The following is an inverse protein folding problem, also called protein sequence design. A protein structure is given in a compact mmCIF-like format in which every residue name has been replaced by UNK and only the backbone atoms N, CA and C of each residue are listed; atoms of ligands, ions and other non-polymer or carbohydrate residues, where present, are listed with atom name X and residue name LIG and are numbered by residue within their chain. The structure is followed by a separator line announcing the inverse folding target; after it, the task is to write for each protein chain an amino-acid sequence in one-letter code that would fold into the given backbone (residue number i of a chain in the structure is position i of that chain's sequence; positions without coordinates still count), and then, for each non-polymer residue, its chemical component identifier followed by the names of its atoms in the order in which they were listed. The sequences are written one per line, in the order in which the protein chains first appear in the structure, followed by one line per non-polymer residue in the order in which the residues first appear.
data_IF_819657585785
#
_entry.id   IF_819657585785
#
_cell.length_a   1.000
_cell.length_b   1.000
_cell.length_c   1.000
_cell.angle_alpha   90.00
_cell.angle_beta   90.00
_cell.angle_gamma   90.00
#
_symmetry.space_group_name_H-M   'P 1'
#
loop_
_entity.id
_entity.type
_entity.pdbx_description
1 polymer ?
#
# COMPACT_ATOMS: atom_id res chain seq x y z
N UNK A 1 4.94 8.79 4.26
CA UNK A 1 4.89 7.26 4.73
C UNK A 1 6.30 6.82 4.67
N UNK A 2 7.34 5.79 5.53
CA UNK A 2 8.34 5.56 5.50
C UNK A 2 8.08 4.03 6.48
N UNK A 3 8.54 3.18 5.74
CA UNK A 3 8.40 1.51 6.40
C UNK A 3 6.69 1.08 6.45
N UNK A 4 5.53 1.80 5.70
CA UNK A 4 4.73 2.29 6.26
C UNK A 4 3.54 2.59 7.79
N UNK A 5 4.93 3.50 8.21
CA UNK A 5 4.55 4.18 8.97
C UNK A 5 4.18 5.78 8.58
N UNK A 6 3.14 6.45 9.45
CA UNK A 6 3.15 7.63 9.47
C UNK A 6 4.33 8.50 10.21
N UNK A 7 5.08 9.55 9.28
CA UNK A 7 5.80 10.32 10.24
C UNK A 7 5.87 11.39 10.16
N UNK A 8 5.20 12.28 11.38
CA UNK A 8 5.31 13.83 11.05
C UNK A 8 6.93 14.19 11.44
N UNK A 9 7.59 15.05 10.83
CA UNK A 9 8.74 15.31 10.69
C UNK A 9 8.78 16.84 10.77
N UNK A 10 10.17 17.64 11.58
CA UNK A 10 9.69 19.09 11.95
C UNK A 10 11.31 19.39 11.02
N UNK A 11 11.03 20.03 10.04
CA UNK A 11 12.39 19.98 8.91
C UNK A 11 13.25 20.28 9.02
N UNK A 12 13.13 21.61 10.05
CA UNK A 12 14.93 22.35 10.53
C UNK A 12 15.27 21.57 11.28
N UNK A 13 14.81 20.33 12.16
CA UNK A 13 15.70 20.12 13.15
C UNK A 13 16.04 18.32 12.92
N UNK A 14 15.63 18.26 11.35
CA UNK A 14 15.72 16.74 11.04
C UNK A 14 15.00 16.12 11.74
N UNK A 15 14.04 15.82 12.80
CA UNK A 15 13.65 15.30 13.67
C UNK A 15 11.89 14.69 13.30
N UNK A 16 11.53 13.01 13.86
CA UNK A 16 10.22 12.90 14.43
C UNK A 16 9.69 13.49 15.16
N UNK A 17 8.50 13.77 14.92
CA UNK A 17 7.45 14.94 15.70
C UNK A 17 6.86 13.62 16.20
N UNK A 18 6.44 13.45 17.52
CA UNK A 18 5.58 12.96 18.16
C UNK A 18 4.40 13.96 19.10
N UNK A 19 2.66 13.23 18.39
CA UNK A 19 2.23 14.34 19.27
C UNK A 19 1.25 13.33 19.88
N UNK A 20 0.62 14.04 21.34
CA UNK A 20 0.06 13.33 22.21
C UNK A 20 -0.91 14.03 22.65
N UNK A 21 -2.41 13.56 22.89
CA UNK A 21 -3.41 14.01 23.40
C UNK A 21 -3.26 13.99 25.14
N UNK A 22 -3.14 14.69 26.10
CA UNK A 22 -2.99 14.79 27.49
C UNK A 22 -3.98 15.11 28.22
N UNK A 23 -5.12 14.75 27.23
CA UNK A 23 -7.04 15.62 28.35
C UNK A 23 -7.65 14.30 28.02
N UNK A 24 -8.58 14.10 28.55
CA UNK A 24 -9.78 13.17 28.35
C UNK A 24 -11.27 13.54 27.17
N UNK A 25 -10.46 14.38 26.19
CA UNK A 25 -11.33 15.42 25.10
C UNK A 25 -11.47 14.11 24.12
N UNK A 26 -12.84 13.54 23.60
CA UNK A 26 -13.08 12.93 23.13
C UNK A 26 -12.61 13.40 21.25
N UNK A 27 -11.25 13.11 20.96
CA UNK A 27 -11.46 13.56 19.71
C UNK A 27 -11.52 13.55 18.75
N UNK A 28 -12.47 12.16 18.38
CA UNK A 28 -12.68 11.41 17.55
C UNK A 28 -14.93 11.60 17.11
N UNK A 29 -15.05 12.87 18.19
CA UNK A 29 -16.38 13.40 18.09
C UNK A 29 -16.44 14.61 17.32
N UNK A 30 -16.53 14.92 15.76
CA UNK A 30 -17.01 16.43 15.68
C UNK A 30 -15.75 17.51 15.65
N UNK A 31 -14.90 16.81 15.66
CA UNK A 31 -13.35 17.73 15.31
C UNK A 31 -12.96 17.68 13.91
N UNK A 32 -11.96 18.70 13.64
CA UNK A 32 -11.64 18.67 12.30
C UNK A 32 -10.65 17.39 12.14
N UNK A 33 -10.54 17.44 10.78
CA UNK A 33 -10.00 16.54 9.92
C UNK A 33 -8.22 16.48 10.63
N UNK A 34 -7.80 17.44 10.61
CA UNK A 34 -6.28 17.55 10.72
C UNK A 34 -6.08 17.22 12.64
N UNK A 35 -6.81 17.38 13.05
CA UNK A 35 -6.95 17.53 14.90
C UNK A 35 -7.10 15.87 15.26
N UNK A 36 -7.63 15.64 14.31
CA UNK A 36 -7.95 13.85 14.68
C UNK A 36 -7.05 13.51 13.73
N UNK A 37 -6.18 13.57 13.02
CA UNK A 37 -5.03 13.30 12.17
C UNK A 37 -4.09 13.05 13.09
N UNK A 38 -3.98 14.29 13.91
CA UNK A 38 -2.58 14.10 14.50
C UNK A 38 -2.82 13.33 16.19
N UNK A 39 -4.05 13.33 16.48
CA UNK A 39 -4.62 12.52 17.39
C UNK A 39 -4.45 10.94 17.37
N UNK A 40 -4.82 10.67 16.18
CA UNK A 40 -4.58 9.32 15.47
C UNK A 40 -3.23 8.87 16.17
N UNK A 41 -2.73 9.69 15.29
CA UNK A 41 -0.72 9.17 15.04
C UNK A 41 -0.28 8.69 16.53
N UNK A 42 -0.92 9.03 17.86
CA UNK A 42 -0.73 8.96 19.22
C UNK A 42 -0.43 7.34 19.38
N UNK A 43 -1.31 6.73 18.45
CA UNK A 43 -2.03 5.10 18.53
C UNK A 43 -1.15 4.30 17.62
N UNK A 44 -0.22 4.66 16.58
CA UNK A 44 0.51 4.03 15.66
C UNK A 44 1.21 3.40 16.31
N UNK A 45 1.96 3.37 17.19
CA UNK A 45 2.99 1.95 17.59
C UNK A 45 2.85 1.52 19.10
N UNK A 46 1.48 1.67 19.30
CA UNK A 46 1.12 1.05 20.91
C UNK A 46 -0.01 0.72 20.56
N UNK A 47 -0.03 0.03 21.53
CA UNK A 47 -1.89 -0.16 21.29
C UNK A 47 -2.68 0.62 22.46
N UNK A 48 -3.07 1.06 22.41
CA UNK A 48 -4.14 2.14 22.64
C UNK A 48 -5.21 2.05 24.15
N UNK A 49 -5.37 0.75 24.20
CA UNK A 49 -5.69 0.17 25.78
C UNK A 49 -5.56 -0.91 26.03
N UNK A 50 -5.61 -1.37 27.60
CA UNK A 50 -5.53 -2.43 28.01
C UNK A 50 -7.00 -3.30 28.37
N UNK A 51 -7.74 -2.97 26.97
CA UNK A 51 -8.72 -3.58 26.96
C UNK A 51 -9.15 -5.28 26.47
N UNK A 52 -10.20 -6.22 27.03
CA UNK A 52 -10.24 -7.55 26.91
C UNK A 52 -10.76 -7.16 25.50
N UNK A 53 -10.64 -7.05 23.94
CA UNK A 53 -11.46 -7.37 22.65
C UNK A 53 -12.39 -8.71 22.54
N UNK A 54 -13.10 -9.02 22.83
CA UNK A 54 -13.78 -10.34 22.54
C UNK A 54 -14.12 -10.12 20.96
N UNK A 55 -14.28 -8.92 20.21
CA UNK A 55 -14.90 -8.77 19.43
C UNK A 55 -16.07 -8.35 19.18
N UNK A 56 -16.40 -7.47 18.47
CA UNK A 56 -17.76 -6.45 18.57
C UNK A 56 -18.73 -7.44 18.21
N UNK A 57 -19.05 -8.39 17.55
CA UNK A 57 -19.72 -9.21 16.39
C UNK A 57 -19.86 -10.07 18.28
N UNK A 58 -19.11 -10.37 18.89
CA UNK A 58 -19.68 -11.54 19.63
C UNK A 58 -20.08 -10.58 20.84
N UNK A 59 -20.30 -9.18 21.48
CA UNK A 59 -20.38 -8.13 21.97
C UNK A 59 -22.05 -8.24 21.19
N UNK A 60 -22.03 -7.87 20.11
CA UNK A 60 -23.57 -8.07 19.38
C UNK A 60 -24.48 -9.59 19.33
N UNK A 61 -24.02 -10.52 19.35
CA UNK A 61 -24.49 -11.92 19.25
C UNK A 61 -25.56 -12.55 20.23
N UNK A 62 -24.63 -12.10 21.82
CA UNK A 62 -24.98 -13.16 22.69
C UNK A 62 -26.02 -12.25 23.50
N UNK A 63 -26.97 -12.97 23.86
CA UNK A 63 -28.23 -11.99 24.76
C UNK A 63 -27.78 -11.84 26.38
N UNK A 64 -26.72 -12.88 26.47
CA UNK A 64 -25.88 -12.87 27.73
C UNK A 64 -24.25 -13.01 27.68
N UNK A 65 -23.32 -12.33 28.51
CA UNK A 65 -21.78 -12.42 28.30
C UNK A 65 -21.76 -12.19 29.81
N UNK A 66 -21.25 -13.86 30.11
CA UNK A 66 -20.46 -13.90 31.34
C UNK A 66 -19.81 -13.08 31.45
N UNK A 67 -19.44 -12.35 33.00
CA UNK A 67 -18.36 -11.90 33.82
C UNK A 67 -17.07 -12.42 33.31
N UNK A 68 -16.22 -11.61 32.95
CA UNK A 68 -14.68 -11.95 32.35
C UNK A 68 -13.57 -11.89 33.65
N UNK A 69 -12.56 -12.50 33.89
CA UNK A 69 -11.74 -11.94 34.83
C UNK A 69 -10.65 -12.68 34.33
N UNK A 70 -9.49 -12.36 34.66
CA UNK A 70 -8.36 -12.56 35.22
C UNK A 70 -7.76 -12.83 36.41
N UNK A 71 -7.46 -14.49 36.93
CA UNK A 71 -7.70 -14.62 38.44
C UNK A 71 -8.36 -14.43 39.08
N UNK A 72 -8.58 -14.21 40.31
CA UNK A 72 -9.35 -13.95 40.88
C UNK A 72 -9.85 -12.23 41.26
N UNK A 73 -9.08 -11.75 41.31
CA UNK A 73 -9.08 -9.83 41.45
C UNK A 73 -9.42 -9.13 40.22
N UNK A 74 -9.07 -9.39 39.15
CA UNK A 74 -9.32 -8.96 38.03
C UNK A 74 -10.66 -8.76 37.19
N UNK A 75 -11.48 -7.70 36.96
CA UNK A 75 -12.97 -8.18 36.16
C UNK A 75 -12.47 -7.37 35.22
N UNK A 76 -12.24 -7.80 33.76
CA UNK A 76 -12.31 -7.04 32.31
C UNK A 76 -13.51 -6.37 32.07
N UNK A 77 -14.45 -7.78 32.43
CA UNK A 77 -15.82 -7.47 31.75
C UNK A 77 -16.78 -7.63 32.92
N UNK A 78 -17.67 -6.48 33.47
CA UNK A 78 -19.20 -7.09 34.04
C UNK A 78 -19.75 -8.53 33.23
N UNK A 79 -20.47 -9.20 34.07
CA UNK A 79 -21.61 -9.91 33.22
C UNK A 79 -22.51 -8.77 32.68
N UNK A 80 -23.20 -9.24 31.70
CA UNK A 80 -23.85 -7.98 30.84
C UNK A 80 -25.32 -9.58 30.62
N UNK A 81 -26.16 -8.30 29.94
CA UNK A 81 -27.48 -8.93 29.48
C UNK A 81 -28.40 -7.98 28.89
N UNK A 82 -28.77 -8.43 27.52
CA UNK A 82 -29.33 -7.59 26.74
C UNK A 82 -31.43 -7.89 26.73
N UNK A 83 -32.03 -7.31 27.16
CA UNK A 83 -33.14 -7.07 27.29
C UNK A 83 -33.70 -6.50 26.30
N UNK A 84 -34.69 -7.60 25.28
CA UNK A 84 -35.45 -7.31 24.08
C UNK A 84 -36.63 -6.60 24.21
N UNK A 85 -37.44 -5.66 24.19
CA UNK A 85 -39.30 -5.41 24.34
C UNK A 85 -40.06 -6.51 24.01
N UNK A 86 -39.05 -7.39 23.12
CA UNK A 86 -40.48 -7.77 22.39
C UNK A 86 -40.64 -9.67 22.96
N UNK A 87 -39.47 -9.81 24.30
CA UNK A 87 -39.37 -10.79 25.02
C UNK A 87 -40.08 -10.75 26.51
N UNK A 88 -40.49 -9.36 26.54
CA UNK A 88 -41.36 -8.96 27.80
C UNK A 88 -42.83 -8.69 27.32
N UNK A 89 -43.59 -9.96 27.47
CA UNK A 89 -44.96 -9.40 26.99
C UNK A 89 -46.19 -8.85 27.42
N UNK A 90 -46.45 -7.73 26.85
CA UNK A 90 -47.05 -6.75 27.08
C UNK A 90 -46.44 -5.56 27.66
N UNK A 91 -45.49 -5.32 27.99
CA UNK A 91 -44.29 -4.52 28.19
C UNK A 91 -44.88 -2.47 27.96
N UNK A 92 -45.79 -2.60 26.62
CA UNK A 92 -46.15 -1.97 26.32
C UNK A 92 -47.60 -1.30 26.69
N UNK A 93 -47.87 -2.09 27.76
CA UNK A 93 -49.42 -1.57 28.02
C UNK A 93 -48.89 -0.54 29.13
N UNK A 94 -49.70 0.35 29.64
CA UNK A 94 -49.89 1.71 30.54
C UNK A 94 -50.01 1.17 32.28
N UNK A 95 -50.20 -0.10 32.13
CA UNK A 95 -50.49 -0.19 33.90
C UNK A 95 -49.00 -0.82 34.11
N UNK A 96 -48.46 -0.11 34.79
CA UNK A 96 -46.78 -0.05 35.91
C UNK A 96 -47.27 -1.05 36.39
N UNK A 97 -48.11 -1.70 37.19
CA UNK A 97 -48.02 -2.98 38.71
C UNK A 97 -47.84 -3.95 38.27
N UNK A 98 -48.68 -3.80 36.53
CA UNK A 98 -48.18 -5.33 35.66
C UNK A 98 -47.05 -5.42 34.99
N UNK A 99 -46.82 -4.45 34.49
CA UNK A 99 -45.35 -4.51 33.59
C UNK A 99 -44.10 -4.44 34.47
N UNK A 100 -44.04 -4.29 35.64
CA UNK A 100 -43.10 -4.34 36.97
C UNK A 100 -43.42 -5.85 37.20
N UNK A 101 -44.52 -6.43 37.25
CA UNK A 101 -44.11 -8.16 37.56
C UNK A 101 -43.96 -8.59 36.49
N UNK A 102 -44.16 -8.08 35.15
CA UNK A 102 -43.56 -9.23 34.19
C UNK A 102 -42.09 -8.72 34.25
N UNK A 103 -41.75 -8.01 34.29
CA UNK A 103 -40.13 -7.53 34.19
C UNK A 103 -39.75 -8.56 35.20
N UNK A 104 -40.32 -8.42 36.41
CA UNK A 104 -39.24 -9.15 37.67
C UNK A 104 -39.28 -10.83 37.33
N UNK A 105 -40.53 -11.45 36.79
CA UNK A 105 -40.68 -12.55 36.26
C UNK A 105 -39.82 -12.65 35.60
N UNK A 106 -39.40 -11.73 34.03
CA UNK A 106 -38.64 -12.16 33.45
C UNK A 106 -37.03 -11.88 34.00
N UNK A 107 -36.47 -10.83 34.49
CA UNK A 107 -35.42 -11.10 34.81
C UNK A 107 -34.62 -11.93 35.87
N UNK A 108 -35.65 -13.36 36.46
CA UNK A 108 -35.95 -14.22 37.53
C UNK A 108 -35.55 -15.06 36.73
N UNK A 109 -36.14 -15.27 35.43
CA UNK A 109 -35.94 -16.12 34.37
C UNK A 109 -34.48 -16.31 34.04
N UNK A 110 -34.13 -15.16 33.61
CA UNK A 110 -32.58 -14.21 33.22
C UNK A 110 -32.06 -14.84 34.31
N UNK A 111 -32.11 -15.19 35.00
CA UNK A 111 -31.13 -15.11 36.23
C UNK A 111 -30.08 -13.47 36.43
N UNK A 112 -30.91 -12.55 36.46
CA UNK A 112 -30.05 -11.47 36.65
C UNK A 112 -30.41 -10.90 38.17
N UNK A 113 -29.01 -10.52 38.61
CA UNK A 113 -28.92 -10.11 40.18
C UNK A 113 -30.09 -9.33 40.71
N UNK A 114 -30.40 -9.36 42.02
CA UNK A 114 -31.14 -8.34 42.92
C UNK A 114 -30.45 -6.73 42.56
N UNK A 115 -29.41 -6.81 42.17
CA UNK A 115 -28.80 -5.44 42.14
C UNK A 115 -27.59 -5.43 40.56
N UNK A 116 -28.56 -4.41 39.55
CA UNK A 116 -27.99 -4.12 38.44
C UNK A 116 -27.56 -2.64 37.47
N UNK A 117 -27.22 -2.27 36.78
CA UNK A 117 -27.08 -1.54 36.15
C UNK A 117 -27.57 -1.23 34.54
N UNK A 118 -29.07 -0.42 34.70
CA UNK A 118 -28.76 0.01 33.32
C UNK A 118 -28.08 0.82 33.03
N UNK A 119 -27.30 0.38 31.52
CA UNK A 119 -25.89 1.29 31.05
C UNK A 119 -26.70 1.55 29.51
N UNK A 120 -26.40 3.25 29.70
CA UNK A 120 -26.21 4.10 28.40
C UNK A 120 -25.60 4.97 28.14
N UNK A 121 -24.21 4.44 27.21
CA UNK A 121 -22.52 5.22 27.34
C UNK A 121 -22.11 5.20 28.19
N UNK A 122 -21.44 6.50 29.07
CA UNK A 122 -20.80 6.66 30.12
C UNK A 122 -21.82 6.17 31.70
N UNK A 123 -23.59 6.89 31.11
CA UNK A 123 -24.20 6.88 32.59
C UNK A 123 -24.59 5.64 33.16
N UNK A 124 -24.92 5.40 34.39
CA UNK A 124 -25.13 3.84 34.50
C UNK A 124 -26.25 4.29 35.74
N UNK A 125 -27.38 3.48 35.95
CA UNK A 125 -28.34 3.82 36.84
C UNK A 125 -28.94 2.19 37.45
N UNK A 126 -27.98 2.52 38.80
CA UNK A 126 -28.70 1.51 39.81
C UNK A 126 -30.16 1.18 40.09
N UNK A 127 -30.32 -0.25 39.79
CA UNK A 127 -31.56 -0.57 39.96
C UNK A 127 -31.45 -2.11 41.07
N UNK A 128 -33.19 -1.59 42.17
CA UNK A 128 -32.78 -3.30 42.61
C UNK A 128 -34.30 -3.40 42.27
N UNK A 129 -34.58 -4.47 42.36
CA UNK A 129 -35.66 -5.72 41.46
C UNK A 129 -36.27 -6.00 42.57
N UNK A 130 -36.18 -5.31 44.00
CA UNK A 130 -36.97 -5.91 45.16
C UNK A 130 -37.64 -4.06 45.37
N UNK A 131 -37.46 -3.07 44.89
CA UNK A 131 -37.97 -1.61 44.98
C UNK A 131 -38.72 -1.24 43.12
N UNK A 132 -39.77 -1.41 43.47
CA UNK A 132 -40.96 -1.29 42.21
C UNK A 132 -40.49 0.29 41.23
N UNK A 133 -40.23 1.33 41.84
CA UNK A 133 -39.53 2.35 41.96
C UNK A 133 -38.44 2.76 41.11
N UNK A 134 -37.55 1.91 41.24
CA UNK A 134 -36.40 1.60 40.50
C UNK A 134 -36.80 0.73 39.36
N UNK A 135 -37.44 -0.09 39.54
CA UNK A 135 -38.08 -1.30 38.28
C UNK A 135 -38.67 -0.59 37.45
N UNK A 136 -39.73 0.69 38.08
CA UNK A 136 -39.89 1.20 36.80
C UNK A 136 -39.20 1.79 35.61
N UNK A 137 -38.38 2.59 35.91
CA UNK A 137 -37.05 3.26 35.17
C UNK A 137 -37.02 1.96 34.33
N UNK A 138 -36.48 0.48 34.43
CA UNK A 138 -36.19 -0.11 33.18
C UNK A 138 -37.36 -0.82 32.25
N UNK A 139 -38.77 -0.77 33.09
CA UNK A 139 -40.11 -0.29 32.42
C UNK A 139 -39.70 0.57 31.10
N UNK A 140 -39.72 1.87 31.44
CA UNK A 140 -39.70 2.79 30.70
C UNK A 140 -38.92 3.03 29.78
N UNK A 141 -37.84 2.72 30.33
CA UNK A 141 -36.41 1.97 28.49
C UNK A 141 -36.77 1.01 27.90
N UNK A 142 -37.82 -0.08 28.25
CA UNK A 142 -37.96 -0.70 27.26
C UNK A 142 -39.03 -0.31 26.84
N UNK A 143 -40.05 0.23 27.10
CA UNK A 143 -41.10 0.84 25.97
C UNK A 143 -40.81 2.20 25.16
N UNK A 144 -39.68 2.60 25.60
CA UNK A 144 -39.01 3.58 24.34
C UNK A 144 -38.01 3.02 24.08
N UNK A 145 -36.89 2.08 23.80
CA UNK A 145 -36.37 0.93 23.09
C UNK A 145 -36.37 -0.52 22.73
N UNK A 146 -35.82 -0.78 21.86
CA UNK A 146 -36.18 -2.23 21.34
C UNK A 146 -35.19 -3.30 22.30
N UNK A 147 -33.78 -2.62 22.98
CA UNK A 147 -33.25 -3.19 23.41
C UNK A 147 -32.70 -2.57 24.51
N UNK A 148 -32.67 -3.37 26.03
CA UNK A 148 -31.57 -2.64 27.00
C UNK A 148 -30.83 -3.51 27.22
N UNK A 149 -29.37 -2.94 27.59
CA UNK A 149 -28.57 -3.87 28.09
C UNK A 149 -28.57 -3.37 29.58
N UNK A 150 -28.43 -4.32 30.36
CA UNK A 150 -28.12 -4.67 31.60
C UNK A 150 -26.97 -5.20 32.07
N UNK A 151 -25.92 -4.39 33.00
CA UNK A 151 -24.59 -4.99 33.71
C UNK A 151 -24.63 -5.14 34.94
N UNK A 152 -23.66 -6.41 35.60
CA UNK A 152 -24.26 -6.75 37.01
C UNK A 152 -23.98 -5.19 37.99
N UNK A 153 -24.43 -5.25 39.03
CA UNK A 153 -23.68 -4.74 40.38
C UNK A 153 -22.38 -5.28 40.76
N UNK A 154 -21.45 -4.34 40.68
CA UNK A 154 -20.32 -5.03 41.39
C UNK A 154 -19.88 -4.53 43.10
N UNK A 155 -20.71 -3.67 43.20
CA UNK A 155 -20.60 -3.29 44.97
C UNK A 155 -21.65 -4.37 45.45
N UNK A 156 -20.85 -4.21 46.67
CA UNK A 156 -21.56 -4.85 48.23
C UNK A 156 -22.10 -3.73 48.57
N UNK A 157 -23.41 -3.48 48.19
CA UNK A 157 -24.20 -2.62 48.93
C UNK A 157 -24.74 -2.29 50.03
N UNK A 158 -24.47 -3.95 51.19
CA UNK A 158 -25.06 -3.55 52.73
C UNK A 158 -23.32 -3.59 52.98
N UNK A 159 -22.27 -3.68 52.78
CA UNK A 159 -20.61 -3.79 53.59
C UNK A 159 -20.03 -2.09 52.72
N UNK A 160 -20.47 -1.91 51.69
CA UNK A 160 -19.76 -0.54 51.16
C UNK A 160 -20.12 0.72 51.40
N UNK A 161 -19.25 1.27 51.72
CA UNK A 161 -19.26 2.87 52.41
C UNK A 161 -19.50 3.65 51.49
N UNK A 162 -18.75 4.02 50.51
CA UNK A 162 -18.74 4.78 49.01
C UNK A 162 -18.36 3.81 47.95
N UNK A 163 -18.87 4.31 46.52
CA UNK A 163 -18.45 4.20 45.37
C UNK A 163 -17.13 4.63 45.33
N UNK A 164 -16.23 4.73 45.29
CA UNK A 164 -15.04 5.28 44.89
C UNK A 164 -14.20 4.47 43.41
N UNK A 165 -13.90 5.56 42.22
CA UNK A 165 -13.26 4.92 41.67
C UNK A 165 -11.98 5.58 41.36
N UNK A 166 -11.15 4.56 41.12
CA UNK A 166 -9.34 5.25 41.50
C UNK A 166 -9.11 5.10 39.79
N UNK A 167 -7.93 6.31 39.10
CA UNK A 167 -7.58 6.27 38.24
C UNK A 167 -5.67 5.71 38.53
N UNK A 168 -5.37 4.39 38.06
CA UNK A 168 -3.68 3.98 38.39
C UNK A 168 -3.20 4.63 37.18
N UNK A 169 -2.16 5.52 36.96
CA UNK A 169 -1.25 5.20 35.97
C UNK A 169 -0.18 4.40 35.50
N UNK A 170 -0.26 3.85 34.90
CA UNK A 170 1.06 2.38 34.87
C UNK A 170 2.20 3.13 32.98
N UNK A 171 3.12 2.40 33.79
CA UNK A 171 4.15 2.69 32.30
C UNK A 171 5.03 1.43 32.03
N UNK A 172 5.07 1.61 30.93
CA UNK A 172 5.44 0.31 30.69
C UNK A 172 7.26 0.49 30.54
N UNK A 173 8.03 0.16 31.47
CA UNK A 173 9.62 0.41 31.66
C UNK A 173 10.29 -0.29 30.41
N UNK A 174 9.69 -1.02 30.10
CA UNK A 174 10.04 -2.00 29.03
C UNK A 174 9.93 -1.50 27.36
N UNK A 175 9.65 -0.83 27.22
CA UNK A 175 9.15 0.47 26.22
C UNK A 175 10.71 0.63 25.13
N UNK A 176 10.87 0.18 23.96
CA UNK A 176 11.90 0.57 23.25
C UNK A 176 11.31 1.81 22.06
N UNK A 177 11.53 2.74 22.28
CA UNK A 177 10.78 3.56 20.88
C UNK A 177 11.23 3.22 19.88
N UNK A 178 10.17 3.32 18.80
CA UNK A 178 10.75 2.84 17.05
C UNK A 178 11.29 3.87 16.95
N UNK A 179 12.74 3.94 16.48
CA UNK A 179 13.42 5.23 15.55
C UNK A 179 12.95 4.77 14.43
N UNK A 180 12.40 5.75 13.37
CA UNK A 180 12.40 6.15 12.31
C UNK A 180 14.16 6.68 11.73
N UNK A 181 14.39 5.73 10.89
CA UNK A 181 16.14 6.42 9.80
C UNK A 181 15.43 7.34 9.49
N UNK A 182 15.76 8.62 9.28
CA UNK A 182 15.27 9.92 8.20
C UNK A 182 16.60 10.07 7.46
N UNK A 183 16.30 9.75 6.09
CA UNK A 183 17.46 10.23 5.47
C UNK A 183 16.80 11.57 4.49
N UNK A 184 17.84 12.18 4.67
CA UNK A 184 17.62 13.60 4.50
C UNK A 184 17.00 14.42 2.71
N UNK A 185 18.01 12.71 2.10
CA UNK A 185 17.44 13.29 0.73
C UNK A 185 16.03 13.02 0.02
N UNK A 186 15.21 12.63 1.16
CA UNK A 186 13.77 12.56 0.44
C UNK A 186 13.22 13.46 0.69
N UNK A 187 13.59 14.93 1.18
CA UNK A 187 12.48 15.92 1.10
C UNK A 187 13.55 17.09 -0.24
N UNK A 188 12.56 17.29 -0.96
CA UNK A 188 12.74 18.40 -1.78
C UNK A 188 12.27 19.63 -1.37
N UNK A 189 13.21 20.37 -1.00
CA UNK A 189 12.87 21.90 -0.64
C UNK A 189 11.60 22.81 -1.24
N UNK A 190 11.98 22.50 -2.89
CA UNK A 190 10.82 23.34 -3.72
C UNK A 190 10.13 22.24 -4.38
N UNK A 191 8.39 22.32 -4.66
CA UNK A 191 7.62 21.31 -5.09
C UNK A 191 7.63 21.99 -6.22
N UNK A 192 7.74 22.99 -7.02
CA UNK A 192 7.45 23.69 -8.41
C UNK A 192 8.38 23.01 -9.19
N UNK A 193 9.79 22.62 -8.72
CA UNK A 193 10.26 21.61 -9.65
C UNK A 193 9.96 20.42 -10.08
N UNK A 194 9.10 19.88 -9.05
CA UNK A 194 8.53 18.30 -9.29
C UNK A 194 7.44 18.01 -10.64
N UNK A 195 6.97 19.41 -11.10
CA UNK A 195 5.19 19.22 -11.66
C UNK A 195 5.59 20.10 -12.91
N UNK A 196 5.56 19.50 -13.94
CA UNK A 196 5.51 20.05 -15.34
C UNK A 196 4.08 19.95 -16.32
N UNK A 197 3.45 21.10 -16.55
CA UNK A 197 2.20 21.58 -17.17
C UNK A 197 3.07 21.55 -18.60
N UNK A 198 1.80 20.91 -19.39
CA UNK A 198 2.08 20.52 -20.49
C UNK A 198 2.63 22.10 -21.33
N UNK A 199 3.56 21.69 -21.98
CA UNK A 199 4.83 22.83 -22.74
C UNK A 199 5.70 23.57 -22.16
N UNK A 200 5.99 23.28 -20.85
CA UNK A 200 6.97 23.68 -19.81
C UNK A 200 8.31 23.03 -20.36
N UNK A 201 8.54 21.71 -19.70
CA UNK A 201 9.77 21.53 -20.00
C UNK A 201 9.04 19.99 -20.76
N UNK A 202 7.86 19.47 -20.55
CA UNK A 202 7.71 18.30 -20.30
C UNK A 202 6.00 18.21 -21.73
N UNK A 203 5.83 17.28 -22.53
CA UNK A 203 4.82 16.96 -23.09
C UNK A 203 4.21 15.52 -22.23
N UNK A 204 3.20 15.91 -22.02
CA UNK A 204 2.81 13.99 -21.08
C UNK A 204 1.28 13.86 -21.87
N UNK A 205 1.32 12.53 -22.48
CA UNK A 205 0.42 12.04 -23.07
C UNK A 205 -0.05 10.91 -22.54
N UNK A 206 -1.81 10.73 -22.43
CA UNK A 206 -2.15 9.69 -21.87
C UNK A 206 -3.31 9.11 -22.74
N UNK A 207 -2.66 7.99 -23.42
CA UNK A 207 -3.02 7.53 -24.80
C UNK A 207 -4.07 6.61 -24.66
N UNK A 208 -5.34 6.29 -24.63
CA UNK A 208 -6.28 5.08 -23.66
C UNK A 208 -6.52 4.45 -24.40
N UNK A 209 -6.01 2.98 -24.86
CA UNK A 209 -6.22 2.13 -25.86
C UNK A 209 -6.54 0.16 -25.04
N UNK A 210 -7.02 -0.55 -25.77
CA UNK A 210 -7.11 -1.47 -25.04
C UNK A 210 -5.07 -2.40 -25.26
N UNK A 211 -5.28 -3.57 -24.22
CA UNK A 211 -4.05 -3.67 -24.37
C UNK A 211 -3.32 -4.49 -25.47
N UNK A 212 -3.92 -5.16 -26.35
CA UNK A 212 -3.45 -5.50 -27.52
C UNK A 212 -2.72 -4.37 -28.32
N UNK A 213 -3.39 -3.65 -28.55
CA UNK A 213 -3.09 -2.21 -29.48
C UNK A 213 -2.19 -1.25 -28.47
N UNK A 214 -2.08 -1.49 -27.48
CA UNK A 214 -0.85 -0.59 -26.53
C UNK A 214 0.15 -0.93 -27.26
N UNK A 215 0.62 -2.71 -27.55
CA UNK A 215 2.02 -3.31 -27.82
C UNK A 215 2.03 -2.51 -29.54
N UNK A 216 0.97 -2.41 -30.52
CA UNK A 216 1.28 -2.23 -31.56
C UNK A 216 1.69 -0.79 -31.73
N UNK A 217 0.89 0.13 -30.75
CA UNK A 217 1.94 1.11 -30.84
C UNK A 217 3.14 1.15 -30.42
N UNK A 218 3.67 0.31 -29.62
CA UNK A 218 4.97 0.52 -28.67
C UNK A 218 5.63 0.06 -30.46
N UNK A 219 5.13 -1.12 -30.90
CA UNK A 219 6.40 -2.02 -32.20
C UNK A 219 5.61 -1.25 -33.32
N UNK A 220 5.22 0.18 -33.82
CA UNK A 220 4.94 0.11 -34.85
C UNK A 220 4.83 1.44 -35.32
N UNK A 221 4.31 2.60 -34.17
CA UNK A 221 4.37 3.63 -33.91
C UNK A 221 4.74 4.69 -33.51
N UNK A 222 5.52 3.80 -32.29
CA UNK A 222 6.12 4.50 -31.49
C UNK A 222 7.94 4.78 -32.29
N UNK A 223 8.61 3.63 -32.69
CA UNK A 223 9.85 3.69 -33.38
C UNK A 223 9.47 4.86 -35.06
N UNK A 224 8.51 5.10 -35.20
CA UNK A 224 8.37 5.87 -36.61
C UNK A 224 8.57 7.52 -36.03
N UNK A 225 7.29 7.80 -35.22
CA UNK A 225 7.24 8.99 -34.13
C UNK A 225 8.25 9.20 -33.78
N UNK A 226 8.70 8.70 -32.82
CA UNK A 226 10.32 9.01 -31.86
C UNK A 226 11.32 9.45 -32.42
N UNK A 227 11.02 8.81 -33.57
CA UNK A 227 12.84 8.34 -34.88
C UNK A 227 12.44 9.79 -35.30
N UNK A 228 11.70 10.32 -35.72
CA UNK A 228 11.05 11.35 -36.60
C UNK A 228 11.46 12.48 -35.56
N UNK A 229 10.88 12.69 -34.23
CA UNK A 229 10.75 13.49 -33.27
C UNK A 229 12.53 14.08 -33.03
N UNK A 230 13.09 13.03 -32.81
CA UNK A 230 14.31 13.08 -32.53
C UNK A 230 15.43 13.47 -33.80
N UNK A 231 15.31 12.89 -35.15
CA UNK A 231 15.81 13.57 -35.96
C UNK A 231 15.60 15.14 -36.55
N UNK A 232 14.74 15.34 -36.06
CA UNK A 232 14.42 16.88 -36.39
C UNK A 232 14.77 17.20 -35.11
N UNK A 233 15.44 17.26 -33.98
CA UNK A 233 15.63 17.78 -32.67
C UNK A 233 14.62 18.51 -31.89
N UNK A 234 13.77 18.07 -32.14
CA UNK A 234 12.35 18.47 -31.21
C UNK A 234 12.35 18.21 -29.77
N UNK A 235 13.03 16.65 -29.45
CA UNK A 235 12.60 16.16 -27.58
C UNK A 235 14.55 15.90 -27.60
N UNK A 236 14.66 16.06 -26.20
CA UNK A 236 15.76 15.36 -25.61
C UNK A 236 15.82 14.26 -25.20
N UNK A 237 14.71 14.17 -24.58
CA UNK A 237 14.37 12.56 -24.31
C UNK A 237 12.99 12.17 -24.68
N UNK A 238 12.76 10.54 -24.09
CA UNK A 238 11.12 10.44 -24.09
C UNK A 238 11.19 9.16 -23.17
N UNK A 239 10.30 9.00 -22.75
CA UNK A 239 9.89 7.57 -22.18
C UNK A 239 8.43 7.26 -21.77
N UNK A 240 7.75 5.76 -21.83
CA UNK A 240 7.22 5.69 -21.63
C UNK A 240 6.73 4.45 -20.39
N UNK A 241 5.34 4.68 -19.91
CA UNK A 241 5.05 3.52 -19.07
C UNK A 241 3.33 2.68 -19.27
N UNK A 242 2.75 1.96 -19.05
CA UNK A 242 2.03 1.33 -19.30
C UNK A 242 0.93 1.30 -17.98
N UNK A 243 -0.21 1.87 -17.46
CA UNK A 243 -0.88 2.17 -16.82
C UNK A 243 -2.69 2.01 -16.81
N UNK A 244 -2.86 2.10 -15.42
CA UNK A 244 -4.77 1.23 -15.64
C UNK A 244 -5.10 2.12 -14.69
N UNK A 245 -5.52 3.06 -14.90
CA UNK A 245 -6.65 4.08 -13.77
C UNK A 245 -7.43 5.49 -14.74
N UNK A 246 -8.80 4.92 -15.23
CA UNK A 246 -9.40 4.38 -14.18
C UNK A 246 -9.14 2.72 -15.82
N UNK A 247 -9.01 3.57 -16.91
CA UNK A 247 -8.78 2.37 -18.58
C UNK A 247 -7.12 2.29 -19.06
N UNK A 248 -7.40 1.36 -19.16
CA UNK A 248 -5.99 1.32 -19.72
C UNK A 248 -5.13 2.23 -20.57
N UNK A 249 -4.02 2.65 -20.29
CA UNK A 249 -3.24 3.40 -21.12
C UNK A 249 -1.65 3.63 -21.55
N UNK A 250 -1.06 4.34 -22.60
CA UNK A 250 0.36 4.51 -22.39
C UNK A 250 0.44 5.99 -22.17
N UNK A 251 1.53 6.01 -20.83
CA UNK A 251 1.46 7.15 -20.23
C UNK A 251 2.99 7.80 -21.52
N UNK A 252 2.86 8.31 -22.29
CA UNK A 252 4.23 9.01 -22.74
C UNK A 252 4.80 10.50 -22.66
N UNK A 253 6.03 10.43 -22.36
CA UNK A 253 6.36 11.72 -22.09
C UNK A 253 7.97 12.14 -22.63
N UNK A 254 7.37 13.32 -23.23
CA UNK A 254 8.26 14.07 -23.91
C UNK A 254 8.98 15.03 -23.43
N UNK A 255 10.32 15.21 -23.13
CA UNK A 255 11.14 16.25 -22.45
C UNK A 255 11.61 17.02 -24.27
N UNK A 256 10.77 18.31 -23.95
CA UNK A 256 10.99 19.34 -25.15
C UNK A 256 12.75 19.37 -25.09
N UNK A 257 12.82 19.68 -26.57
CA UNK A 257 13.87 20.60 -26.86
C UNK A 257 13.55 22.02 -26.72
N UNK A 258 14.26 23.15 -25.73
CA UNK A 258 13.52 24.44 -25.53
C UNK A 258 14.09 25.48 -26.53
N UNK A 259 15.45 25.30 -27.42
CA UNK A 259 16.03 26.01 -28.09
C UNK A 259 15.12 26.76 -29.06
N UNK A 260 13.96 26.24 -29.36
CA UNK A 260 12.98 27.03 -30.12
C UNK A 260 11.74 26.83 -29.62
N UNK A 261 10.55 28.03 -29.46
CA UNK A 261 9.71 28.31 -29.00
C UNK A 261 8.60 27.57 -29.40
N UNK A 262 8.54 27.11 -30.93
CA UNK A 262 8.10 26.51 -32.08
C UNK A 262 7.39 24.88 -31.73
N UNK A 263 8.86 24.32 -31.09
CA UNK A 263 8.82 22.77 -30.92
C UNK A 263 8.03 22.35 -30.38
N UNK A 264 7.29 23.07 -29.65
CA UNK A 264 5.70 22.40 -28.50
C UNK A 264 4.98 22.33 -29.91
N UNK A 265 5.00 23.26 -30.88
CA UNK A 265 3.67 22.81 -31.71
C UNK A 265 3.91 21.74 -33.05
N UNK A 266 5.13 21.64 -33.28
CA UNK A 266 5.44 20.79 -33.99
C UNK A 266 5.51 19.40 -33.30
N UNK A 267 6.04 19.32 -32.43
CA UNK A 267 5.61 17.79 -31.83
C UNK A 267 4.21 17.53 -31.46
N UNK A 268 3.39 18.42 -30.76
CA UNK A 268 2.03 18.00 -31.11
C UNK A 268 1.08 17.81 -32.54
N UNK A 269 1.47 18.62 -33.48
CA UNK A 269 1.40 18.67 -35.09
C UNK A 269 1.42 16.91 -35.18
N UNK A 270 2.94 16.82 -35.28
CA UNK A 270 3.83 15.51 -35.47
C UNK A 270 2.65 14.02 -34.90
N UNK A 271 2.72 14.22 -33.76
CA UNK A 271 1.85 13.63 -32.61
C UNK A 271 0.59 13.55 -33.20
N UNK A 272 -0.27 14.11 -33.92
CA UNK A 272 -1.23 14.14 -34.35
C UNK A 272 -1.60 13.20 -35.60
N UNK A 273 -0.73 13.84 -36.64
CA UNK A 273 -0.73 13.12 -37.51
C UNK A 273 -0.52 11.44 -37.70
N UNK A 274 0.14 11.10 -36.59
CA UNK A 274 0.26 9.22 -36.31
C UNK A 274 -0.78 8.87 -35.72
N UNK A 275 -1.33 9.70 -34.85
CA UNK A 275 -2.62 9.29 -34.24
C UNK A 275 -4.16 9.39 -34.56
N UNK A 276 -4.38 10.42 -35.60
CA UNK A 276 -5.73 10.73 -35.78
C UNK A 276 -5.93 9.72 -36.39
N UNK A 277 -5.13 8.97 -37.35
CA UNK A 277 -6.03 7.64 -38.21
C UNK A 277 -6.34 6.62 -37.13
N UNK A 278 -6.48 6.37 -35.76
CA UNK A 278 -6.61 5.28 -34.82
C UNK A 278 -7.58 5.85 -33.68
N UNK A 279 -7.38 7.10 -33.72
CA UNK A 279 -8.82 8.36 -33.27
C UNK A 279 -10.02 8.04 -33.87
N UNK A 280 -9.87 8.24 -35.44
CA UNK A 280 -10.91 8.52 -36.27
C UNK A 280 -11.55 6.57 -36.61
N UNK A 281 -10.82 5.98 -36.34
CA UNK A 281 -11.32 4.33 -36.76
C UNK A 281 -11.71 3.91 -35.43
N UNK A 282 -11.84 4.36 -34.40
CA UNK A 282 -12.44 4.06 -33.15
C UNK A 282 -11.44 3.05 -32.32
N UNK A 283 -10.53 3.15 -32.90
CA UNK A 283 -9.36 1.89 -31.88
C UNK A 283 -8.79 2.28 -30.63
N UNK A 284 -8.34 3.65 -30.56
CA UNK A 284 -7.56 4.25 -29.66
C UNK A 284 -8.71 5.23 -29.47
N UNK A 285 -9.62 4.60 -27.95
CA UNK A 285 -10.40 6.10 -26.87
C UNK A 285 -10.51 7.61 -27.08
N UNK A 286 -9.72 7.69 -26.41
CA UNK A 286 -9.04 9.53 -26.62
C UNK A 286 -7.71 9.84 -26.15
N UNK A 287 -7.17 10.97 -26.52
CA UNK A 287 -5.74 11.22 -25.75
C UNK A 287 -5.71 12.25 -25.25
N UNK A 288 -5.05 12.48 -23.99
CA UNK A 288 -5.27 13.44 -22.98
C UNK A 288 -3.35 14.19 -22.81
N UNK A 289 -3.26 15.16 -22.61
CA UNK A 289 -2.38 16.33 -21.97
C UNK A 289 -2.48 16.28 -20.74
N UNK A 290 -1.79 15.85 -19.93
CA UNK A 290 -1.56 15.85 -18.19
C UNK A 290 -0.43 16.52 -17.60
N UNK A 291 -0.19 16.96 -16.72
CA UNK A 291 0.88 17.30 -15.18
C UNK A 291 1.62 15.71 -15.18
N UNK A 292 2.48 16.48 -15.47
CA UNK A 292 3.69 15.35 -15.22
C UNK A 292 4.55 15.66 -14.09
N UNK A 293 3.94 14.67 -13.11
CA UNK A 293 4.38 14.77 -11.34
C UNK A 293 5.67 13.87 -11.23
N UNK A 294 6.91 13.84 -11.10
CA UNK A 294 7.89 13.53 -10.83
C UNK A 294 7.69 12.39 -9.45
N UNK A 295 8.09 11.73 -9.42
CA UNK A 295 8.17 10.50 -8.19
C UNK A 295 9.69 10.74 -7.65
N UNK A 296 9.53 12.22 -7.11
CA UNK A 296 10.70 12.67 -6.42
C UNK A 296 11.03 11.29 -5.55
N UNK A 297 10.19 11.33 -4.79
CA UNK A 297 10.64 10.70 -3.40
C UNK A 297 11.25 9.16 -3.59
N UNK A 298 10.58 9.01 -5.02
CA UNK A 298 10.98 7.07 -5.13
C UNK A 298 12.98 6.99 -5.79
N UNK A 299 12.73 8.03 -6.95
CA UNK A 299 14.10 7.99 -6.96
C UNK A 299 15.25 8.72 -6.35
N UNK A 300 15.43 9.00 -5.17
CA UNK A 300 16.66 9.36 -4.21
C UNK A 300 16.73 10.79 -4.32
N UNK A 301 15.57 11.50 -4.93
CA UNK A 301 15.50 12.70 -4.83
C UNK A 301 15.81 13.65 -5.89
N UNK A 302 17.53 14.49 -6.05
CA UNK A 302 17.98 14.75 -7.13
C UNK A 302 18.55 13.96 -8.12
N UNK A 303 18.41 12.45 -7.96
CA UNK A 303 18.96 11.62 -8.94
C UNK A 303 17.45 11.37 -9.86
N UNK A 304 16.79 11.99 -9.52
CA UNK A 304 15.25 12.17 -10.67
C UNK A 304 15.64 12.30 -12.39
N UNK A 305 16.61 12.81 -12.00
CA UNK A 305 16.87 13.46 -13.50
C UNK A 305 18.20 12.53 -14.47
N UNK A 306 19.01 11.43 -13.16
CA UNK A 306 19.73 10.42 -13.95
C UNK A 306 18.74 9.27 -14.36
N UNK A 307 17.34 9.08 -13.31
CA UNK A 307 16.57 8.40 -13.32
C UNK A 307 15.73 8.21 -15.14
N UNK A 308 15.48 9.87 -15.37
CA UNK A 308 14.57 10.11 -16.66
C UNK A 308 15.66 9.95 -17.74
N UNK A 309 16.69 9.69 -17.55
CA UNK A 309 17.85 9.00 -18.99
C UNK A 309 17.84 7.48 -18.71
N UNK A 310 17.96 7.08 -17.46
CA UNK A 310 17.75 5.10 -17.33
C UNK A 310 16.53 5.37 -18.17
N UNK A 311 15.10 5.97 -17.24
CA UNK A 311 13.84 4.92 -18.32
C UNK A 311 13.92 6.09 -20.00
N UNK A 312 14.72 6.77 -20.18
CA UNK A 312 14.67 6.97 -21.63
C UNK A 312 15.44 5.58 -22.35
N UNK A 313 16.71 5.37 -21.95
CA UNK A 313 17.01 4.04 -22.28
C UNK A 313 16.69 2.89 -22.10
N UNK A 314 15.82 2.78 -21.26
CA UNK A 314 14.94 1.70 -20.98
C UNK A 314 13.86 1.35 -22.32
N UNK A 315 12.70 2.29 -22.52
CA UNK A 315 12.21 2.82 -22.91
C UNK A 315 12.67 2.33 -24.39
N UNK A 316 13.77 2.72 -24.98
CA UNK A 316 14.41 2.63 -25.92
C UNK A 316 14.49 0.56 -26.45
N UNK A 317 15.22 0.08 -25.68
CA UNK A 317 15.38 -1.02 -25.20
C UNK A 317 14.05 -1.94 -25.18
N UNK A 318 12.93 -1.53 -24.46
CA UNK A 318 11.71 -2.56 -24.64
C UNK A 318 11.14 -2.31 -25.81
N UNK A 319 10.90 -0.89 -26.14
CA UNK A 319 10.71 -0.75 -28.25
C UNK A 319 11.36 -1.87 -28.69
N UNK A 320 12.42 -2.01 -28.66
CA UNK A 320 13.42 -2.71 -29.50
C UNK A 320 13.11 -4.05 -29.45
N UNK A 321 13.08 -4.66 -27.95
CA UNK A 321 12.48 -5.80 -27.92
C UNK A 321 11.19 -6.33 -27.92
N UNK A 322 10.51 -5.30 -28.02
CA UNK A 322 8.90 -5.70 -28.69
C UNK A 322 8.71 -5.68 -30.13
N UNK A 323 9.69 -4.68 -30.95
CA UNK A 323 9.73 -4.78 -32.21
C UNK A 323 10.52 -6.29 -33.27
N UNK A 324 11.21 -6.47 -32.03
CA UNK A 324 12.37 -7.61 -32.66
C UNK A 324 12.51 -9.20 -32.17
N UNK A 325 11.91 -9.28 -31.36
CA UNK A 325 11.79 -10.26 -31.16
C UNK A 325 10.71 -11.25 -31.79
N UNK A 326 11.27 -12.43 -32.27
CA UNK A 326 10.33 -13.40 -33.10
C UNK A 326 9.16 -13.48 -32.39
N UNK A 327 8.89 -14.46 -31.07
CA UNK A 327 7.68 -14.91 -30.46
C UNK A 327 7.58 -14.11 -28.82
N UNK A 328 6.71 -13.22 -29.12
CA UNK A 328 6.07 -12.37 -27.64
C UNK A 328 6.07 -13.42 -26.44
N UNK A 329 5.84 -15.16 -26.38
CA UNK A 329 5.88 -15.61 -25.85
C UNK A 329 7.19 -15.76 -24.96
N UNK A 330 8.67 -15.05 -26.07
CA UNK A 330 9.67 -15.16 -25.50
C UNK A 330 10.31 -14.10 -24.92
N UNK A 331 9.21 -13.25 -24.67
CA UNK A 331 9.67 -11.85 -23.88
C UNK A 331 10.08 -11.91 -22.14
N UNK A 332 9.44 -12.73 -21.70
CA UNK A 332 9.85 -13.42 -20.14
C UNK A 332 11.77 -13.59 -19.86
N UNK A 333 11.97 -14.04 -20.90
CA UNK A 333 13.45 -14.54 -20.84
C UNK A 333 14.41 -13.14 -21.12
N UNK A 334 14.05 -12.56 -22.22
CA UNK A 334 14.64 -11.30 -22.43
C UNK A 334 14.08 -9.98 -21.05
N UNK A 335 13.43 -10.06 -20.39
CA UNK A 335 13.46 -9.73 -19.39
C UNK A 335 14.04 -9.87 -17.83
N UNK A 336 14.42 -11.19 -17.99
CA UNK A 336 15.41 -11.82 -16.93
C UNK A 336 16.83 -11.45 -17.52
N UNK A 337 17.36 -11.12 -18.52
CA UNK A 337 18.48 -10.87 -19.57
C UNK A 337 18.94 -9.56 -18.73
N UNK A 338 17.17 -8.27 -18.91
CA UNK A 338 17.31 -7.08 -18.52
C UNK A 338 17.77 -6.92 -17.29
N UNK A 339 17.23 -7.88 -16.64
CA UNK A 339 17.00 -7.74 -14.76
C UNK A 339 19.02 -7.48 -14.32
N UNK A 340 19.23 -8.88 -15.52
CA UNK A 340 21.01 -9.16 -15.30
C UNK A 340 21.69 -7.63 -15.72
N UNK A 341 21.45 -7.12 -16.75
CA UNK A 341 22.00 -5.97 -17.50
C UNK A 341 21.72 -4.69 -16.18
N UNK A 342 20.50 -4.90 -15.70
CA UNK A 342 20.82 -3.66 -14.36
C UNK A 342 21.31 -3.96 -13.16
N UNK A 343 21.61 -5.01 -12.84
CA UNK A 343 22.81 -5.14 -12.21
C UNK A 343 23.79 -5.07 -12.43
N UNK A 344 24.11 -4.77 -13.61
CA UNK A 344 25.55 -4.46 -14.35
C UNK A 344 25.63 -2.88 -14.49
N UNK A 345 24.65 -1.94 -14.70
CA UNK A 345 24.52 -0.65 -14.81
C UNK A 345 24.81 -0.44 -13.35
N UNK A 346 24.71 -0.69 -12.20
CA UNK A 346 24.29 -0.32 -11.16
C UNK A 346 25.87 -1.01 -10.47
N UNK A 347 26.29 -1.79 -10.81
CA UNK A 347 27.70 -2.56 -10.12
C UNK A 347 27.43 -2.90 -9.40
N UNK A 348 26.49 -4.05 -9.07
CA UNK A 348 26.26 -4.83 -7.94
C UNK A 348 26.63 -6.31 -8.41
N UNK A 349 27.60 -6.91 -7.52
CA UNK A 349 28.10 -8.43 -7.44
C UNK A 349 27.17 -9.72 -7.32
N UNK A 350 27.35 -10.77 -7.51
CA UNK A 350 26.65 -11.69 -7.49
C UNK A 350 25.88 -11.85 -6.08
N UNK A 351 26.49 -11.90 -5.16
CA UNK A 351 25.93 -11.82 -3.88
C UNK A 351 24.99 -10.89 -3.62
N UNK A 352 25.08 -9.70 -4.09
CA UNK A 352 24.23 -8.20 -3.90
C UNK A 352 23.06 -8.54 -5.09
N UNK A 353 23.16 -9.05 -6.23
CA UNK A 353 22.09 -9.51 -7.00
C UNK A 353 21.09 -10.43 -6.67
N UNK A 354 22.01 -11.61 -6.17
CA UNK A 354 20.95 -12.57 -5.37
C UNK A 354 20.06 -11.56 -3.74
N UNK A 355 20.34 -10.94 -2.83
CA UNK A 355 20.40 -10.57 -2.05
C UNK A 355 19.19 -9.34 -2.24
N UNK A 356 19.28 -8.92 -3.47
CA UNK A 356 18.20 -7.79 -4.22
C UNK A 356 16.88 -8.47 -4.71
N UNK A 357 17.35 -9.42 -5.46
CA UNK A 357 16.07 -10.48 -6.01
C UNK A 357 15.05 -11.15 -5.05
N UNK A 358 15.76 -11.88 -4.02
CA UNK A 358 15.57 -12.78 -2.78
C UNK A 358 14.45 -11.88 -1.99
N UNK A 359 14.86 -10.62 -1.72
CA UNK A 359 14.29 -9.48 -1.01
C UNK A 359 12.90 -9.18 -1.40
N UNK A 360 13.28 -8.84 -2.72
CA UNK A 360 11.13 -8.64 -3.51
C UNK A 360 10.76 -10.07 -3.77
N UNK A 361 11.44 -11.05 -4.19
CA UNK A 361 10.56 -11.82 -4.24
C UNK A 361 9.93 -12.58 -2.93
N UNK A 362 10.90 -12.42 -1.93
CA UNK A 362 10.13 -13.06 -0.68
C UNK A 362 8.61 -11.78 -0.32
N UNK A 363 8.75 -10.62 -0.60
CA UNK A 363 7.28 -9.57 -0.92
C UNK A 363 6.67 -10.09 -1.07
N UNK A 364 6.69 -10.39 -2.41
CA UNK A 364 6.03 -10.69 -3.76
C UNK A 364 5.23 -12.39 -3.40
N UNK A 365 5.88 -12.98 -2.36
CA UNK A 365 5.45 -14.32 -2.25
C UNK A 365 4.17 -13.83 -0.91
N UNK A 366 4.61 -13.26 -0.12
CA UNK A 366 3.59 -12.77 0.88
C UNK A 366 2.18 -12.04 0.60
N UNK A 367 2.73 -11.07 -0.54
CA UNK A 367 1.55 -10.64 -1.39
C UNK A 367 0.41 -11.48 -1.68
N UNK A 368 1.09 -12.79 -2.61
CA UNK A 368 0.45 -13.28 -3.57
C UNK A 368 -0.22 -14.90 -2.75
N UNK A 369 0.10 -14.67 -1.60
CA UNK A 369 -0.30 -15.67 -0.74
C UNK A 369 0.40 -17.25 -1.16
N UNK A 370 1.81 -17.46 -1.83
CA UNK A 370 2.48 -18.28 -2.84
C UNK A 370 2.20 -19.57 -1.79
N UNK A 371 1.65 -20.77 -2.76
CA UNK A 371 1.18 -21.54 -1.73
C UNK A 371 2.22 -22.53 -2.61
N UNK A 372 2.67 -23.90 -1.84
CA UNK A 372 3.56 -25.33 -2.44
C UNK A 372 2.85 -25.08 -3.96
N UNK A 373 1.83 -25.38 -4.29
CA UNK A 373 1.91 -25.77 -5.75
C UNK A 373 2.62 -24.66 -6.69
N UNK A 374 2.01 -23.39 -6.68
CA UNK A 374 3.13 -22.65 -7.48
C UNK A 374 4.28 -22.37 -7.03
N UNK A 375 4.84 -22.82 -6.24
CA UNK A 375 6.51 -22.95 -6.03
C UNK A 375 7.28 -24.14 -6.68
N UNK A 376 6.07 -25.30 -6.68
CA UNK A 376 6.54 -26.39 -7.80
C UNK A 376 6.48 -26.09 -9.09
N UNK A 377 5.82 -25.22 -9.70
CA UNK A 377 5.13 -24.81 -10.94
C UNK A 377 6.17 -23.87 -11.68
N UNK A 378 7.10 -23.00 -10.66
CA UNK A 378 8.04 -22.37 -10.56
C UNK A 378 9.21 -22.64 -10.92
N UNK A 379 9.69 -23.44 -10.54
CA UNK A 379 10.13 -24.75 -10.10
C UNK A 379 10.62 -25.57 -11.72
N UNK A 380 9.32 -25.97 -11.90
CA UNK A 380 9.24 -26.84 -13.12
C UNK A 380 9.99 -25.87 -14.25
N UNK A 381 8.96 -24.47 -14.56
CA UNK A 381 9.39 -23.84 -15.62
C UNK A 381 10.67 -23.22 -15.68
N UNK A 382 11.68 -23.15 -14.24
CA UNK A 382 13.16 -23.03 -14.05
C UNK A 382 13.63 -23.53 -14.77
N UNK A 383 13.69 -25.23 -14.30
CA UNK A 383 14.36 -26.37 -14.67
C UNK A 383 14.53 -26.94 -16.00
N UNK A 384 13.29 -26.71 -16.67
CA UNK A 384 12.83 -26.98 -18.17
C UNK A 384 13.21 -25.90 -19.04
N UNK A 385 13.66 -24.68 -18.49
CA UNK A 385 14.46 -23.50 -19.49
C UNK A 385 15.29 -23.11 -19.17
N UNK A 386 16.11 -24.17 -18.24
CA UNK A 386 17.83 -23.48 -17.40
C UNK A 386 18.96 -23.55 -18.52
N UNK A 387 19.19 -23.90 -19.62
CA UNK A 387 19.78 -23.98 -20.61
C UNK A 387 19.42 -22.38 -21.72
N UNK A 388 18.36 -22.33 -21.68
CA UNK A 388 18.32 -21.19 -22.89
C UNK A 388 18.42 -19.99 -21.96
N UNK A 389 17.51 -20.09 -20.68
CA UNK A 389 18.52 -18.79 -19.46
C UNK A 389 19.82 -18.51 -19.32
N UNK A 390 20.57 -19.45 -19.43
CA UNK A 390 21.69 -19.39 -19.10
C UNK A 390 22.58 -18.98 -20.38
N UNK A 391 22.07 -19.51 -21.23
CA UNK A 391 22.55 -18.99 -22.93
C UNK A 391 22.37 -17.40 -23.02
N UNK A 392 21.06 -17.18 -22.57
CA UNK A 392 20.77 -15.63 -22.98
C UNK A 392 21.47 -14.68 -21.86
N UNK A 393 21.48 -14.82 -20.56
CA UNK A 393 22.22 -14.17 -19.66
C UNK A 393 23.77 -14.56 -20.16
N UNK A 394 23.67 -15.38 -20.07
CA UNK A 394 25.57 -15.41 -20.56
C UNK A 394 26.28 -14.88 -21.98
N UNK A 395 25.69 -14.61 -23.00
CA UNK A 395 25.84 -14.08 -24.08
C UNK A 395 25.34 -12.58 -24.19
N UNK A 396 26.13 -12.27 -24.78
CA UNK A 396 26.07 -10.58 -25.09
C UNK A 396 26.02 -10.47 -26.56
N UNK A 397 25.38 -11.51 -27.35
CA UNK A 397 25.10 -11.18 -28.90
C UNK A 397 24.01 -10.31 -29.26
N UNK A 398 23.30 -10.11 -28.35
CA UNK A 398 22.19 -8.81 -28.90
C UNK A 398 22.61 -7.67 -28.43
N UNK A 399 23.07 -6.91 -29.37
CA UNK A 399 23.35 -5.56 -28.98
C UNK A 399 22.83 -4.40 -28.37
N UNK A 400 21.03 -5.15 -28.15
CA UNK A 400 20.30 -3.62 -26.99
C UNK A 400 20.38 -3.84 -26.04
N UNK A 401 21.33 -5.05 -25.42
CA UNK A 401 21.46 -4.93 -24.36
C UNK A 401 22.83 -3.85 -24.10
N UNK A 402 24.00 -4.29 -24.65
CA UNK A 402 25.04 -3.80 -24.93
C UNK A 402 25.17 -2.11 -24.48
N UNK A 403 24.46 -1.74 -25.93
CA UNK A 403 23.83 -0.29 -25.73
C UNK A 403 23.16 0.05 -24.67
N UNK A 404 22.07 -0.75 -24.34
CA UNK A 404 21.61 -0.05 -23.05
C UNK A 404 22.62 -0.05 -21.83
N UNK A 405 23.59 -0.83 -21.75
CA UNK A 405 24.48 -0.40 -20.40
C UNK A 405 25.79 0.19 -20.91
N UNK A 406 25.88 0.16 -22.00
CA UNK A 406 27.00 1.27 -22.30
C UNK A 406 26.13 2.73 -22.06
N UNK A 407 25.24 2.81 -22.63
CA UNK A 407 24.54 4.04 -22.91
C UNK A 407 24.60 4.92 -21.75
N UNK A 408 23.92 3.61 -20.34
CA UNK A 408 23.66 4.21 -19.49
C UNK A 408 25.08 4.66 -18.41
N UNK A 409 25.97 3.75 -18.88
CA UNK A 409 27.05 3.58 -17.45
C UNK A 409 27.48 5.44 -18.33
N UNK A 410 27.55 5.49 -19.37
CA UNK A 410 28.46 6.58 -19.79
C UNK A 410 27.52 7.89 -19.20
N UNK A 411 26.46 7.99 -19.57
CA UNK A 411 25.86 9.15 -19.37
C UNK A 411 24.96 9.70 -18.29
N UNK A 412 24.84 7.92 -17.45
CA UNK A 412 24.40 8.40 -15.70
C UNK A 412 25.63 8.16 -14.57
N UNK A 413 26.86 8.83 -14.57
CA UNK A 413 27.37 8.72 -13.80
C UNK A 413 27.54 8.92 -12.50
N UNK A 414 26.00 9.33 -11.90
CA UNK A 414 25.90 9.39 -10.90
C UNK A 414 25.42 8.54 -9.67
N UNK A 415 25.26 6.95 -10.92
CA UNK A 415 25.19 6.18 -10.15
C UNK A 415 26.39 5.90 -9.38
N UNK A 416 27.42 5.72 -9.78
CA UNK A 416 28.68 5.65 -8.88
C UNK A 416 28.83 6.28 -8.09
N UNK A 417 28.54 7.28 -7.73
CA UNK A 417 28.13 8.03 -6.17
C UNK A 417 27.22 7.88 -5.24
N UNK A 418 26.59 6.62 -5.44
CA UNK A 418 25.29 5.99 -4.55
C UNK A 418 25.62 4.80 -3.68
N UNK A 419 25.51 5.07 -2.68
CA UNK A 419 25.73 3.97 -1.68
C UNK A 419 25.26 2.41 -1.89
N UNK A 420 25.58 1.92 -1.56
CA UNK A 420 25.09 0.25 -1.79
C UNK A 420 23.44 0.20 -1.36
N UNK A 421 22.85 1.06 -0.79
CA UNK A 421 21.72 0.49 0.44
C UNK A 421 21.10 1.64 -0.86
N UNK A 422 21.17 2.45 -1.86
CA UNK A 422 20.60 3.26 -2.56
C UNK A 422 20.51 2.63 -4.12
N UNK A 423 21.74 1.85 -4.17
CA UNK A 423 21.95 1.27 -5.34
C UNK A 423 20.73 0.25 -5.26
N UNK A 424 21.02 -0.68 -4.13
CA UNK A 424 19.93 -1.90 -4.03
C UNK A 424 18.35 -1.45 -4.01
N UNK A 425 18.00 0.13 -3.42
CA UNK A 425 16.56 -0.17 -3.61
C UNK A 425 16.30 0.88 -5.19
N UNK A 426 17.10 1.42 -5.65
CA UNK A 426 16.80 2.17 -6.78
C UNK A 426 16.65 1.26 -8.45
N UNK A 427 17.65 0.01 -8.11
CA UNK A 427 18.04 -1.29 -8.98
C UNK A 427 16.73 -1.90 -8.81
N UNK A 428 15.98 -2.25 -7.73
CA UNK A 428 14.26 -2.62 -7.31
C UNK A 428 13.69 -2.28 -8.21
N UNK A 429 13.48 -0.55 -8.20
CA UNK A 429 12.36 0.49 -8.51
C UNK A 429 12.45 0.18 -10.30
N UNK A 430 13.78 0.65 -10.93
CA UNK A 430 14.03 0.59 -12.01
C UNK A 430 13.51 -1.21 -12.89
N UNK A 431 13.70 -2.34 -12.13
CA UNK A 431 13.33 -2.96 -12.52
C UNK A 431 11.60 -3.71 -12.59
N UNK A 432 11.33 -3.44 -11.34
CA UNK A 432 9.54 -3.13 -11.70
C UNK A 432 8.84 -2.20 -12.91
N UNK A 433 9.87 -1.03 -13.00
CA UNK A 433 9.50 -0.06 -14.14
C UNK A 433 9.59 -0.76 -15.75
N UNK A 434 10.55 -1.36 -15.44
CA UNK A 434 11.24 -2.08 -17.10
C UNK A 434 10.15 -3.30 -16.91
N UNK A 435 9.76 -3.91 -16.03
CA UNK A 435 8.91 -5.39 -16.57
C UNK A 435 7.28 -4.61 -16.50
N UNK A 436 7.15 -3.08 -16.32
CA UNK A 436 5.79 -2.88 -16.47
C UNK A 436 5.98 -2.31 -18.24
N UNK A 437 7.04 -1.89 -18.91
CA UNK A 437 6.67 -1.66 -20.10
C UNK A 437 6.70 -2.84 -21.29
N UNK A 438 7.37 -4.15 -20.46
CA UNK A 438 7.62 -4.90 -20.90
C UNK A 438 7.07 -6.02 -21.49
N UNK A 439 6.04 -5.79 -20.50
CA UNK A 439 4.64 -6.68 -20.29
C UNK A 439 3.90 -6.29 -20.38
N UNK A 440 2.70 -6.69 -21.17
CA UNK A 440 1.53 -6.28 -21.76
C UNK A 440 0.19 -6.14 -20.84
N UNK A 441 0.14 -7.37 -19.98
CA UNK A 441 -0.76 -7.50 -18.73
C UNK A 441 -0.53 -8.06 -17.67
N UNK A 442 -1.12 -7.62 -16.95
CA UNK A 442 -1.44 -8.84 -15.31
C UNK A 442 0.38 -8.56 -14.86
N UNK A 443 0.83 -7.40 -14.76
CA UNK A 443 2.80 -7.02 -14.58
C UNK A 443 2.55 -7.78 -13.47
N UNK A 444 2.19 -7.22 -12.04
CA UNK A 444 2.85 -7.61 -10.53
C UNK A 444 2.75 -9.85 -10.97
N UNK A 445 1.50 -10.38 -11.56
CA UNK A 445 2.14 -11.96 -11.88
C UNK A 445 3.17 -12.35 -12.02
N UNK A 446 3.64 -11.32 -13.37
CA UNK A 446 4.83 -11.63 -14.34
C UNK A 446 6.14 -11.03 -13.65
N UNK A 447 5.78 -10.25 -12.79
CA UNK A 447 7.16 -10.03 -11.41
C UNK A 447 7.31 -11.50 -10.90
N UNK A 448 6.07 -11.23 -9.86
CA UNK A 448 6.61 -12.95 -9.17
C UNK A 448 7.01 -14.28 -9.94
N UNK A 449 7.13 -14.35 -11.40
CA UNK A 449 7.10 -15.70 -11.84
C UNK A 449 8.31 -15.02 -12.08
N UNK A 450 9.23 -13.79 -13.14
CA UNK A 450 10.20 -13.54 -13.23
C UNK A 450 11.59 -13.49 -12.05
N UNK A 451 11.28 -12.86 -10.96
CA UNK A 451 12.10 -12.87 -9.84
C UNK A 451 12.06 -14.38 -9.29
N UNK A 452 11.36 -15.24 -8.90
CA UNK A 452 11.33 -16.37 -8.41
C UNK A 452 12.14 -17.54 -9.63
N UNK A 453 12.30 -17.57 -10.81
CA UNK A 453 13.15 -17.36 -11.78
C UNK A 453 14.61 -17.14 -11.47
N UNK A 454 14.96 -15.63 -11.68
CA UNK A 454 16.10 -15.02 -11.30
C UNK A 454 16.66 -15.00 -10.25
N UNK A 455 16.26 -15.38 -9.13
CA UNK A 455 16.32 -15.59 -8.02
C UNK A 455 17.17 -17.28 -7.69
N UNK A 456 16.23 -18.16 -8.33
CA UNK A 456 16.92 -19.81 -8.24
C UNK A 456 18.41 -19.42 -8.93
N UNK A 457 18.07 -18.71 -10.56
CA UNK A 457 19.53 -18.27 -10.94
C UNK A 457 20.62 -18.07 -11.10
N UNK A 458 20.52 -16.56 -9.76
CA UNK A 458 21.61 -16.87 -8.92
C UNK A 458 21.91 -17.72 -7.68
N UNK A 459 20.94 -18.21 -7.43
CA UNK A 459 21.33 -19.54 -6.01
C UNK A 459 22.43 -20.08 -6.96
N UNK A 460 21.86 -20.85 -8.37
CA UNK A 460 22.84 -22.26 -8.59
C UNK A 460 23.61 -21.38 -9.08
N UNK A 461 24.18 -19.69 -9.75
CA UNK A 461 25.61 -19.21 -9.62
C UNK A 461 26.17 -19.22 -8.13
N UNK A 462 25.78 -18.82 -7.20
CA UNK A 462 26.52 -18.93 -5.87
C UNK A 462 26.85 -20.32 -5.35
N UNK A 463 26.18 -21.23 -6.01
CA UNK A 463 26.18 -22.04 -5.79
C UNK A 463 27.85 -23.15 -6.39
N UNK A 464 27.09 -22.60 -8.11
CA UNK A 464 28.56 -23.13 -8.86
C UNK A 464 29.71 -22.43 -7.99
N UNK A 465 29.98 -21.12 -8.43
CA UNK A 465 30.99 -20.18 -7.65
C UNK A 465 31.71 -21.06 -6.14
N UNK A 466 30.87 -21.79 -5.10
CA UNK A 466 31.21 -22.31 -4.05
C UNK A 466 31.87 -23.49 -4.16
N UNK A 467 31.62 -24.66 -5.06
CA UNK A 467 32.14 -25.29 -5.35
C UNK A 467 32.95 -25.38 -6.22
N UNK A 468 33.93 -24.67 -7.11
CA UNK A 468 34.72 -23.88 -7.69
C UNK A 468 35.90 -23.99 -7.11
N UNK A 469 35.52 -23.29 -5.66
CA UNK A 469 36.46 -22.37 -5.38
C UNK A 469 37.04 -23.44 -3.46
N UNK A 470 36.08 -24.35 -3.70
CA UNK A 470 36.62 -25.43 -2.56
C UNK A 470 37.20 -26.97 -3.46
#
# INVERSE_FOLDING_TARGET
MIDKRIVLFHKELNKEVKIFHSTAHNFDYNSLPVYQFLCDLQHQDVSTALVLNIGDTNYLMYDYIPRITFGNDIIFTPALWRVYQNEVSGIKAKNNTESIKKVKEYLSDKKVNRYFFISQGDNKLLIDTENGNLLLFLVEELRSKEMVTLTECLYDLEADEFNNEIIIPMINRSYTAFKTELDQHLFNANIADNKFIPGNKWLYYKIYCGNKFSDKILQDVFPELLTQLNEEDLIKKWFYIRYSDPDNHIRLRLEINDDNLTNTAQIITTFNDYFDKYISEGIINKVEMGTYDREYERYEGEFIETAEHIFHYDSKLTVNLLKNVPNNDDLWLYAIKSIDAYFDVFNLDLDKRYEVINKIYNQFQKEFNVDSNLKKQLDLKYRSNLNIISEIVETDENPYFSEFVNAVTENCKEIEKLKTIQKERLVSSFIHMHINRLVRSRHRMHELIIYGIVEKYYKMKIGKRKYLVS
#
